data_IF_604177625685
#
_entry.id   IF_604177625685
#
_cell.length_a   1.000
_cell.length_b   1.000
_cell.length_c   1.000
_cell.angle_alpha   90.00
_cell.angle_beta   90.00
_cell.angle_gamma   90.00
#
_symmetry.space_group_name_H-M   'P 1'
#
loop_
_entity.id
_entity.type
_entity.pdbx_description
1 polymer ?
#
# COMPACT_ATOMS: atom_id res chain seq x y z
N UNK A 1 11.73 12.10 7.03
CA UNK A 1 11.37 10.96 7.76
C UNK A 1 11.19 11.11 9.25
N UNK A 2 10.46 10.71 9.91
CA UNK A 2 10.01 11.39 11.50
C UNK A 2 10.94 11.70 12.10
N UNK A 3 11.17 13.40 12.49
CA UNK A 3 11.57 14.25 13.39
C UNK A 3 11.46 13.38 14.71
N UNK A 4 11.20 12.40 14.47
CA UNK A 4 9.83 12.15 16.15
C UNK A 4 10.62 10.65 16.38
N UNK A 5 11.64 11.16 17.25
CA UNK A 5 12.08 9.81 18.10
C UNK A 5 11.30 9.18 19.05
N UNK A 6 10.40 9.91 19.62
CA UNK A 6 9.42 10.35 20.92
C UNK A 6 8.02 9.32 19.92
N UNK A 7 8.05 9.03 18.77
CA UNK A 7 7.09 8.07 17.95
C UNK A 7 7.29 6.56 19.38
N UNK A 8 8.58 6.05 19.08
CA UNK A 8 8.73 5.00 20.32
C UNK A 8 7.89 4.87 21.75
N UNK A 9 8.48 5.97 22.23
CA UNK A 9 7.85 6.73 23.28
C UNK A 9 6.44 6.65 23.80
N UNK A 10 5.66 6.69 22.97
CA UNK A 10 4.71 7.02 22.92
C UNK A 10 3.65 6.01 21.66
N UNK A 11 4.35 4.95 21.57
CA UNK A 11 3.58 3.68 20.76
C UNK A 11 2.10 3.57 21.46
N UNK A 12 2.29 3.13 22.48
CA UNK A 12 0.92 2.98 23.45
C UNK A 12 -0.28 3.77 23.13
N UNK A 13 0.08 5.23 23.21
CA UNK A 13 -1.09 6.38 23.47
C UNK A 13 -1.13 6.49 21.61
N UNK A 14 -0.35 6.29 21.02
CA UNK A 14 -0.85 6.50 19.08
C UNK A 14 -1.58 5.27 19.08
N UNK A 15 -0.92 3.87 19.24
CA UNK A 15 -2.33 3.04 19.19
C UNK A 15 -3.90 3.30 19.64
N UNK A 16 -3.62 3.32 21.40
CA UNK A 16 -5.16 4.20 21.61
C UNK A 16 -5.54 5.11 20.80
N UNK A 17 -4.83 6.30 20.60
CA UNK A 17 -5.47 7.39 19.95
C UNK A 17 -6.47 6.80 18.16
N UNK A 18 -5.21 5.84 17.77
CA UNK A 18 -5.61 5.25 16.37
C UNK A 18 -6.88 4.22 16.29
N UNK A 19 -6.71 4.01 17.68
CA UNK A 19 -8.07 2.34 18.06
C UNK A 19 -9.29 3.38 18.69
N UNK A 20 -9.44 4.67 18.76
CA UNK A 20 -10.37 5.49 19.26
C UNK A 20 -11.38 6.00 17.79
N UNK A 21 -10.20 6.60 17.16
CA UNK A 21 -10.70 7.00 15.82
C UNK A 21 -11.48 6.17 14.54
N UNK A 22 -10.57 4.80 15.03
CA UNK A 22 -11.31 3.41 14.43
C UNK A 22 -12.52 2.98 15.35
N UNK A 23 -12.86 3.15 16.51
CA UNK A 23 -13.81 3.14 17.17
C UNK A 23 -14.96 3.89 17.04
N UNK A 24 -14.73 5.04 16.72
CA UNK A 24 -15.58 6.12 16.42
C UNK A 24 -16.44 6.01 14.83
N UNK A 25 -15.58 5.29 14.02
CA UNK A 25 -15.95 5.45 12.61
C UNK A 25 -17.45 4.17 12.69
N UNK A 26 -17.51 3.52 13.60
CA UNK A 26 -18.09 2.13 14.00
C UNK A 26 -19.42 2.71 14.82
N UNK A 27 -19.30 3.31 15.64
CA UNK A 27 -20.58 3.91 16.65
C UNK A 27 -21.21 5.37 15.81
N UNK A 28 -20.89 5.67 14.51
CA UNK A 28 -21.58 6.33 14.10
C UNK A 28 -23.18 5.94 13.56
N UNK A 29 -24.49 6.82 13.56
CA UNK A 29 -25.90 6.47 13.28
C UNK A 29 -25.54 5.51 11.81
N UNK A 30 -24.89 6.14 10.80
CA UNK A 30 -24.46 5.26 9.94
C UNK A 30 -22.87 4.85 10.02
N UNK A 31 -22.70 3.55 9.68
CA UNK A 31 -21.31 3.06 9.63
C UNK A 31 -21.01 3.33 8.42
N UNK A 32 -19.34 4.41 8.52
CA UNK A 32 -18.53 4.77 7.32
C UNK A 32 -17.63 3.86 6.76
N UNK A 33 -18.43 2.46 6.16
CA UNK A 33 -17.15 1.77 5.57
C UNK A 33 -16.30 1.88 5.20
N UNK A 34 -15.82 2.93 4.10
CA UNK A 34 -14.40 3.77 3.71
C UNK A 34 -13.81 4.16 4.95
N UNK A 35 -14.24 4.75 6.01
CA UNK A 35 -12.93 5.88 6.69
C UNK A 35 -12.88 3.94 8.11
N UNK A 36 -13.81 3.33 8.20
CA UNK A 36 -13.62 2.69 9.02
C UNK A 36 -12.57 1.61 8.67
N UNK A 37 -12.62 0.95 7.38
CA UNK A 37 -11.50 0.03 6.93
C UNK A 37 -9.91 0.72 6.73
N UNK A 38 -10.07 2.13 6.21
CA UNK A 38 -8.98 3.11 6.33
C UNK A 38 -7.93 2.88 7.05
N UNK A 39 -9.12 3.43 8.39
CA UNK A 39 -8.56 3.38 9.68
C UNK A 39 -7.53 2.09 10.19
N UNK A 40 -8.51 1.01 10.15
CA UNK A 40 -8.59 -0.24 10.14
C UNK A 40 -6.90 -0.92 9.40
N UNK A 41 -6.39 -0.17 8.33
CA UNK A 41 -5.41 -0.75 7.35
C UNK A 41 -4.23 0.40 8.50
N UNK A 42 -4.30 0.95 8.93
CA UNK A 42 -3.63 2.28 9.33
C UNK A 42 -3.53 1.79 10.96
N UNK A 43 -4.58 0.98 11.63
CA UNK A 43 -4.37 0.66 12.77
C UNK A 43 -3.38 -1.08 13.00
N UNK A 44 -3.79 -1.87 12.14
CA UNK A 44 -3.36 -3.00 11.79
C UNK A 44 -1.54 -2.88 11.64
N UNK A 45 -1.59 -1.73 10.49
CA UNK A 45 0.23 -1.88 10.00
C UNK A 45 1.01 -1.04 11.11
N UNK A 46 0.36 -0.29 12.00
CA UNK A 46 1.21 0.23 12.92
C UNK A 46 1.43 -0.84 14.09
N UNK A 47 0.36 -1.20 14.56
CA UNK A 47 0.30 -2.40 15.31
C UNK A 47 1.50 -3.92 15.12
N UNK A 48 1.78 -3.94 13.82
CA UNK A 48 2.58 -5.00 13.11
C UNK A 48 3.82 -4.52 13.06
N UNK A 49 3.99 -2.52 12.72
CA UNK A 49 5.47 -2.13 12.83
C UNK A 49 5.77 -1.76 14.12
N UNK A 50 4.95 -1.46 15.09
CA UNK A 50 5.52 -1.67 16.37
C UNK A 50 5.79 -2.84 17.02
N UNK A 51 5.01 -3.63 16.74
CA UNK A 51 5.98 -5.11 17.50
C UNK A 51 7.02 -5.59 16.99
N UNK A 52 7.09 -5.52 15.23
CA UNK A 52 8.70 -5.42 14.67
C UNK A 52 9.58 -4.68 15.34
N UNK A 53 9.44 -3.43 15.43
CA UNK A 53 10.94 -3.13 15.81
C UNK A 53 10.89 -2.62 17.32
N UNK A 54 10.12 -3.21 18.20
CA UNK A 54 10.44 -3.40 19.25
C UNK A 54 11.38 -4.38 19.93
N UNK A 55 11.42 -5.41 19.04
CA UNK A 55 11.93 -6.70 19.28
C UNK A 55 13.53 -6.41 18.43
N UNK A 56 13.50 -5.45 17.79
CA UNK A 56 14.97 -4.98 17.32
C UNK A 56 15.60 -3.89 17.99
N UNK A 57 14.62 -2.92 18.89
CA UNK A 57 15.06 -2.41 19.36
C UNK A 57 15.84 -2.55 20.76
N UNK A 58 15.06 -3.94 21.26
CA UNK A 58 15.49 -4.52 22.28
C UNK A 58 17.23 -5.00 22.10
N UNK A 59 17.22 -5.49 20.85
CA UNK A 59 18.53 -6.25 20.48
C UNK A 59 19.53 -4.67 20.60
N UNK A 60 19.19 -3.54 20.43
CA UNK A 60 20.02 -2.59 20.95
C UNK A 60 20.65 -1.52 18.93
N UNK A 61 19.21 -1.79 18.74
CA UNK A 61 19.01 -1.03 17.72
C UNK A 61 18.19 0.31 17.92
N UNK A 62 18.91 1.06 16.80
CA UNK A 62 17.98 2.53 16.82
C UNK A 62 16.96 2.38 16.39
N UNK A 63 15.60 2.92 17.19
CA UNK A 63 14.39 3.03 16.28
C UNK A 63 13.97 3.33 14.68
N UNK A 64 15.00 4.04 14.15
CA UNK A 64 15.29 5.21 12.66
C UNK A 64 15.68 3.43 11.98
N UNK A 65 16.86 2.93 12.52
CA UNK A 65 17.30 1.59 11.83
C UNK A 65 16.41 0.37 11.82
N UNK A 66 15.90 0.42 13.12
CA UNK A 66 14.84 -0.70 12.94
C UNK A 66 13.58 -0.25 12.29
N UNK A 67 12.86 0.95 11.86
CA UNK A 67 11.88 1.33 10.62
C UNK A 67 12.25 0.73 9.49
N UNK A 68 13.76 1.25 9.48
CA UNK A 68 14.38 1.03 8.00
C UNK A 68 14.38 -0.24 7.45
N UNK A 69 14.75 -1.42 8.63
CA UNK A 69 14.39 -2.58 8.21
C UNK A 69 13.46 -3.40 8.09
N UNK A 70 12.35 -2.43 8.83
CA UNK A 70 10.88 -3.31 8.67
C UNK A 70 10.22 -2.96 7.15
N UNK A 71 11.07 -1.80 6.65
CA UNK A 71 10.65 -1.39 5.30
C UNK A 71 11.24 -2.31 4.11
N UNK A 72 12.63 -2.00 4.94
CA UNK A 72 13.13 -3.47 3.66
C UNK A 72 11.98 -4.72 4.07
N UNK A 73 12.31 -5.12 4.65
CA UNK A 73 10.98 -6.74 5.07
C UNK A 73 10.23 -6.68 4.69
N UNK A 74 9.10 -5.35 4.48
CA UNK A 74 7.87 -5.40 3.50
C UNK A 74 8.71 -5.23 1.72
N UNK A 75 9.45 -4.31 1.52
CA UNK A 75 10.21 -4.47 0.01
C UNK A 75 10.46 -5.68 -0.41
N UNK A 76 10.39 -6.60 0.49
CA UNK A 76 11.37 -8.12 -0.56
C UNK A 76 10.87 -8.48 -1.44
N UNK A 77 11.74 -9.29 -2.19
CA UNK A 77 10.57 -9.39 -3.31
C UNK A 77 12.51 -10.45 -3.95
N UNK A 78 11.96 -11.37 -4.08
CA UNK A 78 12.65 -12.56 -5.25
C UNK A 78 12.48 -12.72 -6.66
N UNK A 79 13.42 -12.60 -7.51
CA UNK A 79 13.38 -13.01 -8.87
C UNK A 79 12.33 -14.26 -9.20
N UNK A 80 11.70 -13.93 -10.28
CA UNK A 80 10.88 -14.65 -10.91
C UNK A 80 9.33 -14.16 -10.07
N UNK A 81 9.42 -13.40 -8.83
CA UNK A 81 8.11 -13.08 -8.41
C UNK A 81 7.33 -11.86 -9.30
N UNK A 82 6.03 -11.90 -9.11
CA UNK A 82 5.05 -10.93 -9.55
C UNK A 82 4.76 -9.90 -8.52
N UNK A 83 4.80 -10.10 -7.24
CA UNK A 83 4.37 -9.45 -5.96
C UNK A 83 5.50 -9.20 -4.85
N UNK A 84 5.13 -8.43 -3.85
CA UNK A 84 6.23 -8.21 -3.00
C UNK A 84 5.60 -8.92 -1.81
N UNK A 85 5.58 -9.98 -1.55
CA UNK A 85 5.16 -11.77 -0.34
C UNK A 85 4.75 -10.71 1.08
N UNK A 86 5.58 -9.92 1.36
CA UNK A 86 5.40 -9.80 2.84
C UNK A 86 4.61 -8.19 3.43
N UNK A 87 4.30 -7.20 1.62
CA UNK A 87 3.22 -6.45 2.15
C UNK A 87 2.09 -7.39 1.64
N UNK A 88 2.18 -7.93 0.53
CA UNK A 88 1.08 -8.93 0.96
C UNK A 88 0.11 -9.40 1.54
N UNK A 89 0.88 -10.01 2.18
CA UNK A 89 0.48 -11.24 3.37
C UNK A 89 -0.07 -10.26 4.73
N UNK A 90 0.69 -9.41 4.37
CA UNK A 90 0.52 -8.26 5.95
C UNK A 90 -1.29 -7.62 5.64
N UNK A 91 -1.34 -6.96 4.09
CA UNK A 91 -2.99 -6.66 4.22
C UNK A 91 -3.53 -7.53 3.55
N UNK A 92 -3.48 -8.93 3.32
CA UNK A 92 -4.60 -9.85 3.45
C UNK A 92 -4.68 -10.11 4.68
N UNK A 93 -3.92 -10.16 5.79
CA UNK A 93 -4.46 -10.19 7.35
C UNK A 93 -4.85 -9.30 7.96
N UNK A 94 -4.62 -8.01 7.56
CA UNK A 94 -5.20 -6.75 7.57
C UNK A 94 -6.80 -7.11 7.20
N UNK A 95 -7.12 -7.51 6.26
CA UNK A 95 -8.42 -8.19 5.72
C UNK A 95 -9.19 -8.93 6.49
N UNK A 96 -8.54 -10.40 6.73
CA UNK A 96 -9.35 -10.78 7.82
C UNK A 96 -9.40 -10.74 8.98
N UNK A 97 -8.55 -9.98 9.48
CA UNK A 97 -8.75 -9.48 11.12
C UNK A 97 -9.48 -8.41 10.76
N UNK A 98 -10.36 -7.51 9.82
CA UNK A 98 -10.84 -6.68 10.05
C UNK A 98 -12.31 -7.03 10.84
N UNK A 99 -12.96 -6.29 11.87
CA UNK A 99 -13.87 -6.44 12.41
C UNK A 99 -14.94 -6.63 12.36
N UNK A 100 -15.51 -6.15 11.05
CA UNK A 100 -16.99 -5.67 10.31
C UNK A 100 -17.32 -6.44 9.39
N UNK A 101 -17.22 -7.76 9.56
CA UNK A 101 -17.07 -8.75 8.27
C UNK A 101 -18.79 -8.65 7.39
N UNK A 102 -19.70 -8.02 8.40
CA UNK A 102 -20.78 -7.59 7.53
C UNK A 102 -20.98 -6.28 6.81
N UNK A 103 -19.90 -5.43 6.51
CA UNK A 103 -19.76 -4.33 5.53
C UNK A 103 -19.81 -5.39 4.51
N UNK A 104 -20.65 -4.67 3.47
CA UNK A 104 -20.48 -4.55 2.28
C UNK A 104 -18.87 -4.42 0.83
N UNK A 105 -18.46 -3.63 1.31
CA UNK A 105 -17.26 -3.18 1.27
C UNK A 105 -16.29 -4.33 1.50
N UNK A 106 -16.47 -4.60 3.14
CA UNK A 106 -14.94 -5.70 3.26
C UNK A 106 -15.91 -7.15 2.60
N UNK A 107 -17.09 -7.49 2.63
CA UNK A 107 -17.47 -8.50 1.89
C UNK A 107 -16.97 -8.88 0.14
N UNK A 108 -17.30 -7.59 -0.65
CA UNK A 108 -17.17 -7.44 -1.76
C UNK A 108 -15.28 -7.58 -1.93
N UNK A 109 -14.74 -6.84 -1.25
CA UNK A 109 -12.94 -7.15 -1.22
C UNK A 109 -12.71 -8.55 -0.85
N UNK A 110 -12.90 -8.83 0.18
CA UNK A 110 -12.67 -10.17 0.64
C UNK A 110 -12.76 -12.01 -0.89
N UNK A 111 -14.47 -11.33 -1.13
CA UNK A 111 -14.30 -12.26 -1.85
C UNK A 111 -13.87 -12.24 -3.62
N UNK A 112 -13.67 -10.54 -4.06
CA UNK A 112 -12.32 -10.43 -4.97
C UNK A 112 -11.21 -11.16 -5.06
N UNK A 113 -10.42 -10.73 -3.40
CA UNK A 113 -9.57 -10.81 -3.17
C UNK A 113 -9.06 -13.24 -3.10
N UNK A 114 -10.27 -13.53 -3.17
CA UNK A 114 -10.09 -15.21 -3.06
C UNK A 114 -9.81 -15.69 -3.92
N UNK A 115 -10.30 -15.17 -5.60
CA UNK A 115 -10.32 -15.24 -6.81
C UNK A 115 -9.15 -14.91 -7.02
N UNK A 116 -8.11 -14.58 -5.97
CA UNK A 116 -6.62 -14.04 -6.68
C UNK A 116 -5.48 -15.16 -5.17
N UNK A 117 -4.65 -16.06 -5.79
CA UNK A 117 -3.79 -17.05 -5.55
C UNK A 117 -2.55 -16.17 -4.81
N UNK A 118 -1.85 -16.18 -3.42
CA UNK A 118 -1.15 -15.63 -2.82
C UNK A 118 0.36 -15.88 -4.23
N UNK A 119 1.21 -14.45 -4.40
CA UNK A 119 1.77 -14.81 -5.18
C UNK A 119 1.54 -13.91 -6.76
N UNK A 120 0.09 -13.40 -6.63
CA UNK A 120 -0.37 -13.36 -7.90
C UNK A 120 -1.12 -12.46 -8.16
N UNK A 121 -1.39 -11.44 -8.97
CA UNK A 121 -2.15 -10.09 -9.38
C UNK A 121 -3.50 -10.26 -9.73
N UNK A 122 -4.90 -9.42 -9.26
CA UNK A 122 -4.10 -8.27 -8.40
C UNK A 122 -3.88 -8.66 -7.06
N UNK A 123 -2.57 -7.98 -6.22
CA UNK A 123 -2.75 -7.72 -5.19
C UNK A 123 -3.68 -7.01 -4.02
N UNK A 124 -3.64 -7.55 -2.67
CA UNK A 124 -4.24 -6.80 -1.65
C UNK A 124 -4.02 -5.60 -1.72
N UNK A 125 -3.44 -4.92 -1.86
CA UNK A 125 -2.54 -3.35 -2.34
C UNK A 125 -4.26 -2.80 -3.01
N UNK A 126 -3.99 -3.81 -4.58
CA UNK A 126 -4.92 -2.80 -5.65
C UNK A 126 -6.12 -2.99 -5.42
N UNK A 127 -6.69 -4.48 -4.77
CA UNK A 127 -8.21 -4.53 -4.05
C UNK A 127 -8.71 -3.23 -3.26
N UNK A 128 -7.88 -2.65 -2.05
CA UNK A 128 -8.29 -2.17 -0.86
C UNK A 128 -7.91 -1.17 -1.79
N UNK A 129 -6.95 -0.56 -2.33
CA UNK A 129 -7.00 0.87 -3.60
C UNK A 129 -8.52 1.15 -4.65
N UNK A 130 -8.88 0.16 -5.19
CA UNK A 130 -9.83 0.33 -5.81
C UNK A 130 -11.30 0.19 -5.04
N UNK A 131 -11.21 -0.42 -4.12
CA UNK A 131 -12.63 -0.23 -2.95
C UNK A 131 -12.50 0.54 -2.17
N UNK A 132 -11.39 1.51 -1.73
CA UNK A 132 -11.28 2.64 -0.93
C UNK A 132 -11.69 3.98 -1.57
N UNK A 133 -11.22 4.03 -3.09
CA UNK A 133 -10.98 5.17 -4.19
C UNK A 133 -11.82 4.98 -5.08
N UNK A 134 -12.23 3.48 -5.71
CA UNK A 134 -12.90 3.53 -6.92
C UNK A 134 -11.86 2.78 -7.92
N UNK A 135 -12.28 2.52 -9.16
CA UNK A 135 -11.47 1.73 -9.98
C UNK A 135 -11.14 2.65 -10.71
N UNK A 136 -11.32 3.91 -11.28
CA UNK A 136 -10.73 5.25 -11.82
C UNK A 136 -9.53 5.85 -11.15
N UNK A 137 -9.40 6.00 -9.80
CA UNK A 137 -8.50 6.45 -9.53
C UNK A 137 -7.11 5.12 -9.66
N UNK A 138 -7.49 3.91 -9.21
CA UNK A 138 -6.38 2.78 -9.65
C UNK A 138 -5.88 2.75 -11.46
N UNK A 139 -6.94 3.20 -12.16
CA UNK A 139 -6.83 3.21 -13.47
C UNK A 139 -5.73 4.55 -13.93
N UNK A 140 -6.33 5.81 -13.62
CA UNK A 140 -5.28 7.22 -13.60
C UNK A 140 -4.00 7.35 -12.96
N UNK A 141 -3.58 6.25 -12.13
CA UNK A 141 -2.80 6.76 -10.69
C UNK A 141 -1.34 5.63 -11.30
N UNK A 142 -0.23 6.17 -11.05
CA UNK A 142 0.75 5.37 -10.79
C UNK A 142 1.43 5.26 -9.54
N UNK A 143 1.29 4.20 -8.75
CA UNK A 143 1.95 4.34 -8.11
C UNK A 143 3.34 3.49 -7.45
N UNK A 144 3.92 4.45 -6.77
CA UNK A 144 5.70 3.89 -6.15
C UNK A 144 5.72 2.84 -5.87
N UNK A 145 6.37 2.44 -6.05
CA UNK A 145 6.41 1.08 -5.73
C UNK A 145 7.40 0.54 -4.74
N UNK A 146 7.42 1.80 -4.12
CA UNK A 146 8.62 1.83 -2.53
C UNK A 146 7.32 2.12 -1.31
N UNK A 147 6.72 3.08 -2.00
CA UNK A 147 6.01 3.84 -0.72
C UNK A 147 4.69 4.31 -0.96
N UNK A 148 3.64 3.52 -2.09
CA UNK A 148 2.72 3.41 -2.42
C UNK A 148 2.28 5.23 -2.68
N UNK A 149 2.65 6.10 -2.62
CA UNK A 149 2.72 7.59 -3.30
C UNK A 149 1.90 7.08 -4.89
N UNK A 150 0.77 7.82 -4.96
CA UNK A 150 -0.03 8.06 -6.18
C UNK A 150 0.83 8.96 -7.48
N UNK A 151 1.59 9.59 -7.19
CA UNK A 151 2.29 10.38 -7.48
C UNK A 151 3.38 10.27 -8.52
N UNK A 152 3.33 8.92 -8.90
CA UNK A 152 4.78 8.58 -9.28
C UNK A 152 5.08 8.73 -10.59
N UNK A 153 6.26 10.05 -10.95
CA UNK A 153 6.43 10.35 -12.18
C UNK A 153 7.58 10.07 -12.81
N UNK A 154 8.50 9.27 -11.85
CA UNK A 154 9.61 8.53 -12.54
C UNK A 154 9.98 6.69 -12.57
N UNK A 155 10.45 6.28 -13.72
CA UNK A 155 10.39 5.04 -13.35
C UNK A 155 11.54 4.34 -14.44
N UNK A 156 11.99 3.19 -13.80
CA UNK A 156 13.08 2.41 -14.26
C UNK A 156 12.94 2.30 -15.89
N UNK A 157 13.93 2.61 -16.75
CA UNK A 157 14.68 2.29 -17.81
C UNK A 157 14.17 1.13 -18.84
N UNK A 158 14.44 0.27 -18.08
CA UNK A 158 14.19 -1.66 -18.51
C UNK A 158 12.88 -1.78 -17.82
N UNK A 159 12.28 -1.97 -16.83
CA UNK A 159 11.47 -2.78 -16.58
C UNK A 159 10.30 -1.44 -16.48
N UNK A 160 10.02 -0.26 -16.43
CA UNK A 160 9.31 0.13 -16.31
C UNK A 160 8.37 0.49 -14.69
N UNK A 161 8.91 0.24 -13.73
CA UNK A 161 8.41 0.23 -12.49
C UNK A 161 8.66 1.71 -11.78
N UNK A 162 7.41 2.32 -11.32
CA UNK A 162 7.26 3.35 -11.02
C UNK A 162 7.77 3.89 -10.09
N UNK A 163 8.67 4.99 -9.51
CA UNK A 163 8.72 5.85 -8.11
C UNK A 163 8.24 7.19 -7.97
N UNK A 164 7.99 7.75 -7.42
CA UNK A 164 7.50 9.43 -6.78
C UNK A 164 9.06 9.86 -6.80
N UNK A 165 10.18 9.32 -6.51
CA UNK A 165 11.28 9.84 -6.36
C UNK A 165 12.45 9.13 -6.61
N UNK A 166 14.15 9.83 -7.04
CA UNK A 166 15.16 9.28 -7.13
C UNK A 166 15.26 8.39 -5.48
N UNK A 167 15.11 9.03 -4.84
CA UNK A 167 15.09 8.44 -2.94
C UNK A 167 14.61 6.94 -2.66
N UNK A 168 12.95 7.16 -3.42
CA UNK A 168 12.36 6.08 -3.15
C UNK A 168 13.16 5.01 -4.07
N UNK A 169 13.75 4.97 -5.77
CA UNK A 169 14.16 4.19 -6.39
C UNK A 169 15.46 3.85 -6.00
N UNK A 170 16.29 4.72 -5.16
CA UNK A 170 17.60 4.11 -4.48
C UNK A 170 17.24 3.63 -3.17
N UNK A 171 16.42 3.59 -2.54
CA UNK A 171 16.39 2.47 -1.13
C UNK A 171 15.41 1.29 -1.73
N UNK A 172 14.88 0.96 -2.31
CA UNK A 172 14.18 -0.29 -3.44
C UNK A 172 15.85 -0.91 -4.17
N UNK A 173 16.82 -0.60 -5.03
CA UNK A 173 17.47 -0.04 -5.57
C UNK A 173 17.80 -1.78 -5.20
N UNK A 174 19.04 -2.26 -4.10
CA UNK A 174 19.21 -3.16 -4.02
C UNK A 174 18.57 -4.37 -3.77
N UNK A 175 17.16 -4.24 -4.02
CA UNK A 175 16.12 -5.72 -4.36
C UNK A 175 15.89 -5.37 -5.72
N UNK A 176 15.73 -4.10 -6.11
CA UNK A 176 14.91 -3.82 -7.37
C UNK A 176 16.08 -4.74 -8.59
N UNK A 177 17.06 -4.58 -7.82
CA UNK A 177 18.23 -4.69 -9.45
C UNK A 177 18.25 -6.13 -9.74
N UNK A 178 18.07 -7.17 -8.84
CA UNK A 178 18.37 -8.37 -9.18
C UNK A 178 16.62 -8.72 -9.88
N UNK A 179 15.67 -8.29 -9.38
CA UNK A 179 14.53 -8.68 -9.99
C UNK A 179 14.20 -7.57 -11.19
N UNK A 180 14.65 -6.78 -11.90
CA UNK A 180 14.87 -6.13 -12.96
C UNK A 180 14.37 -7.06 -13.93
N UNK A 181 15.01 -8.19 -14.51
CA UNK A 181 14.76 -8.58 -15.44
C UNK A 181 12.99 -9.46 -15.82
N UNK A 182 13.16 -9.73 -14.61
CA UNK A 182 11.62 -11.01 -13.91
C UNK A 182 10.53 -9.93 -13.97
N UNK A 183 10.75 -8.80 -13.37
CA UNK A 183 9.80 -7.66 -13.83
C UNK A 183 9.77 -6.99 -14.77
N UNK A 184 10.78 -7.03 -15.55
CA UNK A 184 10.57 -6.69 -16.98
C UNK A 184 8.95 -7.66 -17.73
N UNK A 185 9.39 -8.77 -17.54
CA UNK A 185 8.64 -10.13 -18.39
C UNK A 185 7.48 -9.27 -18.30
N UNK A 186 6.94 -9.20 -16.60
CA UNK A 186 4.80 -9.30 -16.94
C UNK A 186 4.94 -7.48 -16.76
N UNK A 187 5.45 -6.97 -16.22
CA UNK A 187 5.43 -5.40 -15.99
C UNK A 187 5.34 -4.53 -17.53
N UNK A 188 4.36 -5.66 -18.26
CA UNK A 188 4.66 -5.79 -19.85
C UNK A 188 3.42 -4.64 -20.38
N UNK A 189 2.80 -4.31 -19.50
CA UNK A 189 1.30 -3.43 -19.74
C UNK A 189 2.30 -1.70 -20.09
N UNK A 190 1.83 -1.36 -21.56
CA UNK A 190 1.86 0.07 -22.00
C UNK A 190 0.06 -0.11 -21.46
N UNK A 191 0.65 0.34 -20.43
CA UNK A 191 -1.03 0.60 -19.44
C UNK A 191 -1.81 1.05 -20.05
N UNK A 192 -3.45 1.28 -20.05
CA UNK A 192 -3.76 2.34 -20.28
C UNK A 192 -4.19 3.40 -19.92
N UNK A 193 -3.12 3.32 -18.61
CA UNK A 193 -2.83 4.43 -17.45
C UNK A 193 -1.30 5.62 -18.36
N UNK A 194 -0.56 4.78 -19.35
CA UNK A 194 0.21 5.69 -20.20
C UNK A 194 -0.56 6.15 -21.68
N UNK A 195 -1.50 5.34 -22.24
CA UNK A 195 -2.71 5.86 -23.01
C UNK A 195 -3.99 6.88 -22.88
N UNK A 196 -4.25 7.51 -21.53
CA UNK A 196 -4.99 8.72 -21.03
C UNK A 196 -4.13 9.02 -20.31
N UNK A 197 -4.39 10.42 -21.03
CA UNK A 197 -3.35 11.67 -20.08
C UNK A 197 -4.36 12.17 -19.11
N UNK A 198 -4.13 12.82 -17.89
CA UNK A 198 -5.16 13.87 -17.33
C UNK A 198 -5.55 14.74 -18.33
N UNK A 199 -4.67 15.33 -19.01
CA UNK A 199 -4.99 16.49 -20.47
C UNK A 199 -6.21 16.06 -21.08
N UNK A 200 -5.92 14.73 -21.63
CA UNK A 200 -6.94 13.82 -22.60
C UNK A 200 -8.27 14.05 -22.06
N UNK A 201 -8.48 13.04 -20.57
CA UNK A 201 -9.54 13.31 -19.84
C UNK A 201 -10.54 14.55 -19.34
N UNK A 202 -9.49 15.79 -19.05
CA UNK A 202 -9.81 17.37 -19.15
C UNK A 202 -10.73 17.58 -20.07
N UNK A 203 -9.97 16.86 -21.52
CA UNK A 203 -10.50 17.75 -23.10
C UNK A 203 -11.42 17.21 -23.31
N UNK A 204 -11.77 15.54 -23.03
CA UNK A 204 -12.84 14.63 -23.09
C UNK A 204 -14.29 15.12 -22.13
N UNK A 205 -14.07 15.87 -21.06
CA UNK A 205 -15.12 16.53 -20.61
C UNK A 205 -15.67 17.35 -20.92
N UNK A 206 -14.76 19.02 -21.40
CA UNK A 206 -14.73 19.79 -21.90
C UNK A 206 -15.87 19.73 -23.40
N UNK A 207 -15.24 18.26 -23.86
CA UNK A 207 -16.15 18.43 -25.08
C UNK A 207 -17.82 17.57 -24.88
N UNK A 208 -18.69 17.37 -24.29
CA UNK A 208 -19.16 16.99 -23.48
C UNK A 208 -20.37 17.64 -22.63
N UNK A 209 -20.07 18.94 -22.49
CA UNK A 209 -19.91 20.40 -21.63
C UNK A 209 -20.36 21.23 -22.79
N UNK A 210 -20.36 21.15 -23.89
CA UNK A 210 -21.05 21.80 -25.26
C UNK A 210 -22.10 21.06 -26.34
#
# INVERSE_FOLDING_TARGET
>A
MSKYEDAMKYQKKILYVVDRVFEKQLRCKESNEVMSLKVWVILFVLRDLYKYISELVATGRTAHDACLIYAKHLLAWEPGEQVRKNMEILLRAAMKAFPYHHSLLYETLVKAMAKTPLGQRPTAFEYIVQGLFGQRLLMASKFCATCGSCAAKKRCPKCKLCYCSVDCQKFDWPIHKSCCESIRTWNTVSDVRDTISLEDLQATIAEIDQ
#
